data_IF_964272328737
#
_entry.id   IF_964272328737
#
_cell.length_a   1.000
_cell.length_b   1.000
_cell.length_c   1.000
_cell.angle_alpha   90.00
_cell.angle_beta   90.00
_cell.angle_gamma   90.00
#
_symmetry.space_group_name_H-M   'P 1'
#
loop_
_entity.id
_entity.type
_entity.pdbx_description
1 polymer ?
#
# COMPACT_ATOMS: atom_id res chain seq x y z
N UNK A 1 -9.03 -4.93 6.98
CA UNK A 1 -8.21 -5.00 8.28
C UNK A 1 -8.16 -3.00 8.25
N UNK A 2 -8.24 -2.79 9.89
CA UNK A 2 -8.41 -0.58 9.56
C UNK A 2 -6.88 -1.05 10.26
N UNK A 3 -5.62 0.12 9.96
CA UNK A 3 -4.56 0.33 10.55
C UNK A 3 -4.45 2.01 10.23
N UNK A 4 -3.98 2.15 12.21
CA UNK A 4 -3.43 2.93 12.14
C UNK A 4 -1.60 3.75 12.04
N UNK A 5 -1.12 4.32 11.17
CA UNK A 5 0.53 4.40 11.26
C UNK A 5 0.70 5.48 11.42
N UNK A 6 1.95 5.60 11.68
CA UNK A 6 2.39 6.96 12.04
C UNK A 6 3.65 7.26 10.97
N UNK A 7 4.11 8.60 10.52
CA UNK A 7 5.07 8.30 9.52
C UNK A 7 6.31 7.50 10.31
N UNK A 8 7.26 6.71 9.28
CA UNK A 8 8.45 5.73 9.77
C UNK A 8 7.99 4.60 10.11
N UNK A 9 7.05 4.33 10.25
CA UNK A 9 5.82 2.81 11.12
C UNK A 9 6.56 2.04 9.58
N UNK A 10 7.15 0.86 9.73
CA UNK A 10 7.67 0.28 9.16
C UNK A 10 6.86 -1.51 9.33
N UNK A 11 6.10 -1.58 8.28
CA UNK A 11 5.31 -2.43 7.27
C UNK A 11 6.08 -3.60 6.69
N UNK A 12 5.78 -5.03 7.23
CA UNK A 12 6.45 -5.79 6.51
C UNK A 12 5.94 -5.84 5.35
N UNK A 13 7.20 -6.26 4.22
CA UNK A 13 6.64 -6.86 2.79
C UNK A 13 5.37 -8.25 2.70
N UNK A 14 4.78 -8.37 2.11
CA UNK A 14 3.97 -9.32 2.21
C UNK A 14 2.85 -9.49 0.82
N UNK A 15 2.38 -11.11 1.07
CA UNK A 15 1.47 -10.60 0.27
C UNK A 15 0.73 -11.77 0.80
N UNK A 16 -0.84 -11.68 -0.13
CA UNK A 16 -2.11 -12.47 -0.13
C UNK A 16 -1.75 -13.43 -1.65
N UNK A 17 -1.92 -15.08 -1.03
CA UNK A 17 -2.10 -15.79 -2.53
C UNK A 17 -3.17 -16.33 -3.03
N UNK A 18 -3.85 -15.63 -2.43
CA UNK A 18 -5.70 -16.63 -2.77
C UNK A 18 -6.33 -15.85 -2.52
N UNK A 19 -5.99 -14.22 -2.94
CA UNK A 19 -7.08 -13.09 -2.41
C UNK A 19 -6.34 -11.88 -3.01
N UNK A 20 -7.44 -10.92 -3.86
CA UNK A 20 -6.53 -9.38 -3.59
C UNK A 20 -7.03 -9.16 -2.53
N UNK A 21 -6.17 -7.71 -1.96
CA UNK A 21 -6.51 -6.68 -1.32
C UNK A 21 -6.77 -5.22 -1.59
N UNK A 22 -7.47 -4.91 -1.04
CA UNK A 22 -8.48 -3.48 -1.18
C UNK A 22 -7.99 -2.88 -0.52
N UNK A 23 -6.89 -1.63 -0.25
CA UNK A 23 -6.45 -0.58 0.54
C UNK A 23 -7.35 0.60 -0.01
N UNK A 24 -7.55 0.92 1.09
CA UNK A 24 -8.21 2.34 1.00
C UNK A 24 -8.07 3.40 2.01
N UNK A 25 -7.63 4.44 1.85
CA UNK A 25 -6.78 5.34 2.86
C UNK A 25 -8.07 6.59 3.09
N UNK A 26 -8.28 6.37 4.31
CA UNK A 26 -9.63 6.95 5.21
C UNK A 26 -8.79 8.37 5.21
N UNK A 27 -7.78 8.36 5.79
CA UNK A 27 -6.89 9.49 6.49
C UNK A 27 -5.39 9.53 5.86
N UNK A 28 -5.15 10.89 6.00
CA UNK A 28 -3.78 10.92 5.33
C UNK A 28 -3.15 10.96 4.11
N UNK A 29 -2.06 10.74 3.71
CA UNK A 29 -1.41 10.38 2.36
C UNK A 29 -0.54 8.92 2.63
N UNK A 30 -0.43 8.16 1.84
CA UNK A 30 0.24 6.77 1.64
C UNK A 30 0.69 6.57 0.32
N UNK A 31 1.72 5.82 -0.10
CA UNK A 31 2.28 5.12 -1.02
C UNK A 31 2.11 3.66 -0.88
N UNK A 32 1.29 3.01 -1.43
CA UNK A 32 1.71 1.61 -1.94
C UNK A 32 2.52 1.17 -2.75
N UNK A 33 3.58 0.43 -2.51
CA UNK A 33 4.72 0.10 -2.91
C UNK A 33 4.32 -1.60 -3.46
N UNK A 34 4.79 -1.42 -4.53
CA UNK A 34 4.58 -3.27 -5.13
C UNK A 34 5.56 -3.49 -5.82
N UNK A 35 6.44 -4.97 -5.54
CA UNK A 35 7.66 -5.75 -5.78
C UNK A 35 6.89 -6.79 -6.57
N UNK A 36 8.22 -7.21 -7.37
CA UNK A 36 8.31 -8.57 -7.80
C UNK A 36 8.69 -9.41 -7.55
N UNK A 37 8.99 -10.99 -7.87
CA UNK A 37 9.49 -11.94 -7.08
C UNK A 37 10.48 -12.06 -6.58
N UNK A 38 11.58 -11.23 -7.34
CA UNK A 38 12.82 -10.61 -6.97
C UNK A 38 12.89 -9.70 -6.23
N UNK A 39 12.17 -9.31 -5.82
CA UNK A 39 11.92 -7.89 -4.62
C UNK A 39 12.50 -6.51 -5.25
N UNK A 40 12.35 -6.52 -6.57
CA UNK A 40 12.66 -4.97 -7.31
C UNK A 40 11.67 -4.61 -7.04
N UNK A 41 11.76 -3.19 -6.52
CA UNK A 41 10.23 -2.44 -7.33
C UNK A 41 9.92 -2.10 -8.11
N UNK A 42 8.66 -2.50 -8.51
CA UNK A 42 7.79 -2.16 -9.96
C UNK A 42 7.22 -1.09 -10.10
N UNK A 43 6.20 -0.93 -8.93
CA UNK A 43 4.92 0.13 -8.74
C UNK A 43 5.29 1.19 -7.85
N UNK A 44 4.68 2.05 -7.79
CA UNK A 44 4.41 3.23 -6.29
C UNK A 44 2.96 3.47 -6.83
N UNK A 45 2.18 3.41 -6.04
CA UNK A 45 0.63 3.74 -6.23
C UNK A 45 0.43 4.83 -4.96
N UNK A 46 0.43 6.19 -5.08
CA UNK A 46 0.02 7.46 -4.44
C UNK A 46 -1.43 7.44 -4.29
N UNK A 47 -1.42 7.13 -2.82
CA UNK A 47 -2.90 7.52 -2.24
C UNK A 47 -3.03 9.23 -1.87
N UNK A 48 -3.69 9.68 -1.92
CA UNK A 48 -3.63 11.05 -1.83
C UNK A 48 -5.05 11.93 -1.80
N UNK A 49 -6.04 12.00 -1.21
CA UNK A 49 -7.56 12.45 -0.91
C UNK A 49 -7.22 14.05 -1.76
N UNK A 50 -6.38 14.73 -1.57
CA UNK A 50 -6.37 15.84 -2.18
C UNK A 50 -6.49 16.23 -3.97
N UNK A 51 -6.04 14.88 -4.71
CA UNK A 51 -5.97 14.57 -5.64
C UNK A 51 -7.19 13.70 -6.33
N UNK A 52 -8.24 13.17 -5.20
CA UNK A 52 -8.99 12.17 -5.32
C UNK A 52 -8.72 10.76 -5.46
N UNK A 53 -7.65 10.81 -5.05
CA UNK A 53 -6.43 8.88 -4.88
C UNK A 53 -6.97 8.57 -3.48
N UNK A 54 -7.84 7.60 -3.45
CA UNK A 54 -8.63 7.24 -2.20
C UNK A 54 -8.19 5.74 -2.01
N UNK A 55 -8.15 5.02 -2.72
CA UNK A 55 -7.77 3.64 -2.35
C UNK A 55 -6.82 2.79 -3.79
N UNK A 56 -6.52 1.66 -3.73
CA UNK A 56 -5.81 0.93 -4.86
C UNK A 56 -6.55 -0.67 -4.30
N UNK A 57 -5.75 -1.45 -5.76
CA UNK A 57 -6.31 -3.10 -5.79
C UNK A 57 -4.90 -3.38 -5.79
N UNK A 58 -4.27 -4.45 -4.57
CA UNK A 58 -3.45 -5.42 -4.54
C UNK A 58 -3.60 -6.37 -5.55
N UNK A 59 -3.10 -6.74 -6.31
CA UNK A 59 -3.73 -8.55 -7.07
C UNK A 59 -3.53 -9.59 -6.25
N UNK A 60 -3.58 -10.53 -6.37
CA UNK A 60 -3.94 -11.71 -5.87
C UNK A 60 -1.91 -12.14 -5.91
N UNK A 61 -1.22 -12.29 -5.47
CA UNK A 61 -0.08 -12.88 -5.29
C UNK A 61 1.19 -11.76 -5.00
N UNK A 62 0.72 -10.56 -5.74
CA UNK A 62 1.69 -9.26 -5.44
C UNK A 62 2.05 -8.84 -4.07
N UNK A 63 3.03 -9.13 -4.20
CA UNK A 63 4.06 -8.57 -3.04
C UNK A 63 3.99 -7.00 -2.99
N UNK A 64 3.67 -6.71 -1.62
CA UNK A 64 3.60 -4.80 -1.08
C UNK A 64 4.07 -4.85 0.44
N UNK A 65 4.20 -3.37 0.34
CA UNK A 65 4.01 -2.78 2.13
C UNK A 65 4.00 -1.16 1.27
N UNK A 66 3.44 -0.36 2.54
CA UNK A 66 2.94 0.93 2.87
C UNK A 66 4.27 2.00 2.92
N UNK A 67 4.37 3.34 2.16
CA UNK A 67 5.05 4.24 3.34
C UNK A 67 3.49 5.54 3.59
N UNK A 68 4.24 5.59 4.60
CA UNK A 68 2.94 6.70 5.29
C UNK A 68 4.13 7.91 4.81
N UNK A 69 3.16 9.04 4.25
CA UNK A 69 3.71 10.09 3.95
C UNK A 69 3.41 11.03 4.74
N UNK A 70 1.58 11.27 5.08
CA UNK A 70 1.20 11.85 6.01
C UNK A 70 0.35 11.38 7.36
N UNK A 71 -0.17 11.22 8.60
CA UNK A 71 -1.03 10.16 8.96
C UNK A 71 -2.53 11.26 9.24
#
# INVERSE_FOLDING_TARGET
>A
MLNILMLGTSVPIHRYPNSNENAILICGKLVEIIYDNEGNEKDRIHLNPTVGSFGCVVLTGAWHTVEVIEP
#
